data_IF_965934668945
#
_entry.id   IF_965934668945
#
_cell.length_a   1.000
_cell.length_b   1.000
_cell.length_c   1.000
_cell.angle_alpha   90.00
_cell.angle_beta   90.00
_cell.angle_gamma   90.00
#
_symmetry.space_group_name_H-M   'P 1'
#
loop_
_entity.id
_entity.type
_entity.pdbx_description
1 polymer ?
#
# COMPACT_ATOMS: atom_id res chain seq x y z
N UNK A 1 48.21 -22.62 32.88
CA UNK A 1 46.46 -23.26 32.29
C UNK A 1 45.32 -22.00 32.10
N UNK A 2 45.48 -21.50 31.24
CA UNK A 2 44.63 -19.99 30.67
C UNK A 2 43.20 -20.36 30.95
N UNK A 3 42.18 -20.24 31.90
CA UNK A 3 41.08 -20.97 31.75
C UNK A 3 40.47 -19.34 31.04
N UNK A 4 39.74 -19.83 29.64
CA UNK A 4 39.01 -19.43 28.97
C UNK A 4 37.91 -19.17 29.39
N UNK A 5 37.38 -18.34 30.42
CA UNK A 5 36.00 -17.61 30.84
C UNK A 5 35.17 -17.21 29.67
N UNK A 6 34.52 -18.28 29.36
CA UNK A 6 33.37 -18.75 28.02
C UNK A 6 32.07 -17.36 28.74
N UNK A 7 32.40 -16.21 28.39
CA UNK A 7 30.93 -15.47 29.00
C UNK A 7 29.88 -15.64 27.73
N UNK A 8 28.86 -16.51 28.58
CA UNK A 8 27.88 -16.94 28.06
C UNK A 8 26.70 -15.68 27.38
N UNK A 9 26.91 -15.20 26.29
CA UNK A 9 26.28 -13.89 25.84
C UNK A 9 24.75 -14.96 25.59
N UNK A 10 23.73 -14.00 26.38
CA UNK A 10 22.39 -14.44 26.37
C UNK A 10 21.63 -14.82 25.05
N UNK A 11 21.36 -15.53 24.57
CA UNK A 11 20.40 -15.32 23.10
C UNK A 11 19.82 -14.76 22.64
N UNK A 12 19.13 -13.87 23.71
CA UNK A 12 18.44 -12.59 23.53
C UNK A 12 19.14 -11.31 23.21
N UNK A 13 20.46 -11.32 23.69
CA UNK A 13 21.37 -10.30 23.68
C UNK A 13 21.65 -10.22 21.90
N UNK A 14 21.66 -11.63 21.61
CA UNK A 14 22.34 -11.72 20.20
C UNK A 14 21.30 -11.59 19.27
N UNK A 15 20.17 -12.50 19.25
CA UNK A 15 18.95 -11.87 18.77
C UNK A 15 18.49 -10.13 18.73
N UNK A 16 18.87 -9.32 19.67
CA UNK A 16 18.49 -7.87 19.99
C UNK A 16 19.60 -6.87 18.46
N UNK A 17 20.82 -7.83 18.90
CA UNK A 17 21.77 -7.05 18.17
C UNK A 17 21.65 -7.22 16.43
N UNK A 18 21.70 -8.49 16.72
CA UNK A 18 21.08 -9.12 14.75
C UNK A 18 20.30 -7.63 14.24
N UNK A 19 18.79 -7.69 14.97
CA UNK A 19 18.25 -7.02 14.63
C UNK A 19 18.30 -5.74 14.72
N UNK A 20 19.03 -4.98 15.90
CA UNK A 20 19.63 -3.34 15.37
C UNK A 20 20.14 -3.44 14.19
N UNK A 21 20.93 -4.37 14.02
CA UNK A 21 22.57 -4.32 12.41
C UNK A 21 21.22 -4.75 11.13
N UNK A 22 20.27 -5.48 11.32
CA UNK A 22 18.94 -5.20 10.20
C UNK A 22 18.39 -3.90 10.09
N UNK A 23 18.21 -3.61 10.73
CA UNK A 23 17.39 -2.05 11.09
C UNK A 23 18.28 -1.11 10.43
N UNK A 24 19.44 -0.90 10.99
CA UNK A 24 20.36 0.06 10.61
C UNK A 24 21.03 -0.09 8.97
N UNK A 25 21.19 -1.33 8.68
CA UNK A 25 21.78 -1.41 7.18
C UNK A 25 20.27 -1.38 6.01
N UNK A 26 18.99 -1.78 6.57
CA UNK A 26 17.55 -0.90 5.97
C UNK A 26 17.76 0.22 5.61
N UNK A 27 17.65 1.08 6.86
CA UNK A 27 17.51 2.62 6.78
C UNK A 27 18.18 3.10 6.07
N UNK A 28 19.77 2.08 5.83
CA UNK A 28 20.99 3.17 5.13
C UNK A 28 20.98 3.29 3.54
N UNK A 29 19.94 1.94 3.07
CA UNK A 29 19.45 1.76 1.93
C UNK A 29 18.15 2.10 1.37
N UNK A 30 17.51 2.67 2.35
CA UNK A 30 16.29 3.39 2.30
C UNK A 30 15.85 4.63 1.74
N UNK A 31 15.20 4.54 0.52
CA UNK A 31 14.94 6.03 0.07
C UNK A 31 13.88 6.72 0.43
N UNK A 32 13.57 7.96 1.47
CA UNK A 32 12.02 8.74 1.93
C UNK A 32 11.85 8.93 0.78
N UNK A 33 12.06 9.41 -0.66
CA UNK A 33 11.47 9.62 -1.70
C UNK A 33 11.89 8.94 -3.25
N UNK A 34 11.24 8.69 -3.46
CA UNK A 34 11.49 7.95 -4.70
C UNK A 34 10.72 8.82 -6.23
N UNK A 35 11.59 9.29 -6.82
CA UNK A 35 11.25 9.98 -7.80
C UNK A 35 10.86 8.89 -9.16
N UNK A 36 9.79 9.81 -10.17
CA UNK A 36 9.37 9.05 -11.26
C UNK A 36 10.67 8.59 -12.16
N UNK A 37 11.28 9.36 -12.37
CA UNK A 37 12.44 9.50 -13.21
C UNK A 37 13.20 8.35 -12.46
N UNK A 38 13.57 8.01 -11.22
CA UNK A 38 14.60 6.91 -10.95
C UNK A 38 13.90 5.34 -10.96
N UNK A 39 12.26 5.52 -11.86
CA UNK A 39 11.79 3.71 -11.79
C UNK A 39 12.04 3.19 -13.40
N UNK A 40 13.17 2.89 -13.40
CA UNK A 40 13.38 2.29 -15.11
C UNK A 40 12.19 0.59 -15.25
N UNK A 41 11.74 1.17 -16.24
CA UNK A 41 10.73 0.40 -16.94
C UNK A 41 11.43 -1.09 -17.78
N UNK A 42 11.39 -2.04 -17.66
CA UNK A 42 11.15 -3.59 -17.84
C UNK A 42 10.25 -4.04 -18.84
N UNK A 43 10.66 -4.98 -19.68
CA UNK A 43 9.63 -5.84 -20.11
C UNK A 43 10.04 -7.24 -19.29
N UNK A 44 8.48 -7.88 -19.13
CA UNK A 44 8.58 -8.97 -18.33
C UNK A 44 7.67 -10.37 -19.44
N UNK A 45 7.55 -11.06 -18.69
CA UNK A 45 7.35 -12.53 -19.51
C UNK A 45 6.01 -12.76 -19.78
N UNK A 46 5.49 -11.22 -18.83
CA UNK A 46 4.01 -11.61 -19.01
C UNK A 46 2.93 -10.20 -19.69
N UNK A 47 4.04 -10.16 -20.88
CA UNK A 47 3.92 -9.09 -21.97
C UNK A 47 3.07 -7.49 -21.12
N UNK A 48 3.98 -7.52 -20.09
CA UNK A 48 3.62 -5.82 -19.64
C UNK A 48 5.07 -5.32 -19.45
N UNK A 49 5.30 -3.75 -19.27
CA UNK A 49 6.36 -3.26 -18.53
C UNK A 49 6.16 -3.09 -16.58
N UNK A 50 7.19 -3.80 -16.21
CA UNK A 50 7.30 -3.18 -14.61
C UNK A 50 8.50 -2.40 -14.41
N UNK A 51 8.08 -1.53 -13.40
CA UNK A 51 9.04 -0.59 -12.87
C UNK A 51 8.80 -0.42 -11.42
N UNK A 52 9.93 -0.68 -10.69
CA UNK A 52 9.46 -0.88 -8.97
C UNK A 52 10.11 0.61 -8.55
N UNK A 53 9.28 0.95 -7.52
CA UNK A 53 9.33 2.20 -6.77
C UNK A 53 9.94 2.00 -5.28
N UNK A 54 9.67 0.66 -5.07
CA UNK A 54 9.74 0.87 -3.32
C UNK A 54 9.93 -0.94 -3.43
N UNK A 55 10.99 -1.78 -2.90
CA UNK A 55 11.11 -3.32 -3.13
C UNK A 55 12.63 -3.64 -3.73
N UNK A 56 12.62 -5.03 -2.91
CA UNK A 56 13.84 -5.62 -3.43
C UNK A 56 14.31 -5.46 -4.49
N UNK A 57 13.69 -5.85 -5.48
CA UNK A 57 14.35 -5.65 -7.11
C UNK A 57 14.41 -4.71 -7.81
N UNK A 58 14.23 -3.51 -6.97
CA UNK A 58 14.75 -2.13 -6.94
C UNK A 58 15.82 -1.97 -6.25
N UNK A 59 16.21 -2.42 -5.87
CA UNK A 59 17.54 -1.86 -5.02
C UNK A 59 16.94 -0.78 -3.54
N UNK A 60 15.66 -1.13 -3.10
CA UNK A 60 15.06 -0.11 -2.23
C UNK A 60 14.29 -1.16 -1.22
N UNK A 61 15.10 -2.09 -0.51
CA UNK A 61 14.29 -2.79 0.07
C UNK A 61 13.22 -1.98 1.03
N UNK A 62 12.38 -3.13 1.32
CA UNK A 62 11.54 -2.58 2.23
C UNK A 62 10.68 -3.61 3.66
N UNK A 63 10.31 -3.85 4.04
CA UNK A 63 9.58 -4.85 5.25
C UNK A 63 8.01 -5.68 5.02
N UNK A 64 7.50 -4.58 4.73
CA UNK A 64 5.95 -5.22 4.91
C UNK A 64 5.23 -4.96 3.26
N UNK A 65 5.25 -3.77 2.26
CA UNK A 65 4.59 -3.79 1.23
C UNK A 65 5.83 -3.17 -0.21
N UNK A 66 5.26 -3.86 -0.95
CA UNK A 66 5.82 -3.12 -2.35
C UNK A 66 5.67 -1.80 -3.45
N UNK A 67 6.06 -1.31 -3.86
CA UNK A 67 5.41 -0.85 -4.94
C UNK A 67 5.35 -0.57 -6.23
N UNK A 68 5.16 -1.11 -7.25
CA UNK A 68 5.49 -1.61 -8.71
C UNK A 68 4.65 -0.38 -9.58
N UNK A 69 5.45 0.48 -10.55
CA UNK A 69 4.41 0.56 -11.91
C UNK A 69 4.49 -0.56 -13.14
N UNK A 70 3.30 -0.20 -13.25
CA UNK A 70 3.15 -1.64 -14.54
C UNK A 70 2.33 -0.37 -15.89
N UNK A 71 2.87 -1.54 -17.20
CA UNK A 71 2.54 -0.53 -18.58
C UNK A 71 1.74 -2.02 -19.50
N UNK A 72 0.96 -1.38 -20.15
CA UNK A 72 0.21 -2.09 -20.78
C UNK A 72 -0.26 -1.74 -22.04
N UNK A 73 0.59 -2.08 -23.11
CA UNK A 73 0.44 -1.14 -24.43
C UNK A 73 -0.76 -1.66 -25.47
N UNK A 74 -1.43 -1.09 -26.20
CA UNK A 74 -2.62 -1.44 -27.13
C UNK A 74 -2.87 -2.15 -27.43
N UNK A 75 -4.34 -3.29 -27.45
CA UNK A 75 -4.26 -4.61 -27.87
C UNK A 75 -3.34 -5.56 -27.76
N UNK A 76 -3.10 -5.48 -26.10
CA UNK A 76 -2.14 -6.37 -25.14
C UNK A 76 -3.02 -6.96 -23.78
N UNK A 77 -2.56 -8.53 -23.54
CA UNK A 77 -3.28 -9.21 -22.77
C UNK A 77 -2.59 -9.90 -22.03
N UNK A 78 -2.48 -9.37 -20.36
CA UNK A 78 -1.20 -10.37 -19.56
C UNK A 78 -1.31 -11.65 -19.36
N UNK A 79 -0.57 -12.55 -19.20
CA UNK A 79 -1.11 -14.02 -18.89
C UNK A 79 -1.52 -13.96 -17.38
N UNK A 80 -2.20 -14.92 -17.24
CA UNK A 80 -3.29 -15.11 -16.07
C UNK A 80 -2.05 -15.58 -15.06
N UNK A 81 -2.17 -15.03 -13.94
CA UNK A 81 -1.56 -15.43 -12.60
C UNK A 81 -2.30 -15.64 -11.12
N UNK A 82 -1.77 -16.01 -10.51
CA UNK A 82 -2.80 -16.11 -8.85
C UNK A 82 -1.55 -15.97 -7.70
N UNK A 83 -1.73 -15.24 -6.39
CA UNK A 83 -0.49 -15.32 -5.49
C UNK A 83 -1.07 -14.97 -4.17
N UNK A 84 -0.21 -15.42 -3.23
CA UNK A 84 -0.90 -16.05 -2.08
C UNK A 84 -1.33 -14.27 -1.51
N UNK A 85 -0.61 -13.24 -1.35
CA UNK A 85 -0.96 -11.77 -0.95
C UNK A 85 -1.47 -11.41 -1.41
N UNK A 86 -2.33 -9.97 -1.27
CA UNK A 86 -3.06 -9.11 -1.54
C UNK A 86 -2.55 -7.89 -2.15
N UNK A 87 -3.18 -7.47 -3.69
CA UNK A 87 -2.07 -6.35 -4.06
C UNK A 87 -3.60 -5.47 -4.83
N UNK A 88 -3.27 -3.97 -4.22
CA UNK A 88 -3.99 -3.09 -4.74
C UNK A 88 -3.58 -2.28 -6.16
N UNK A 89 -4.35 -1.75 -6.75
CA UNK A 89 -3.85 -1.10 -7.68
C UNK A 89 -4.53 0.35 -7.75
N UNK A 90 -3.91 1.52 -8.25
CA UNK A 90 -4.02 2.43 -8.85
C UNK A 90 -3.99 2.99 -9.86
N UNK A 91 -5.05 3.67 -10.72
CA UNK A 91 -4.86 3.38 -12.38
C UNK A 91 -4.39 4.86 -12.62
N UNK A 92 -3.03 5.39 -13.21
CA UNK A 92 -2.84 6.21 -13.03
C UNK A 92 -2.77 7.14 -14.90
N UNK A 93 -3.25 6.22 -15.81
CA UNK A 93 -2.84 6.60 -16.89
C UNK A 93 -3.87 5.53 -18.00
N UNK A 94 -4.79 6.22 -19.38
CA UNK A 94 -5.35 5.32 -20.25
C UNK A 94 -6.36 4.64 -19.48
N UNK A 95 -7.09 3.78 -20.65
CA UNK A 95 -8.25 2.78 -20.06
C UNK A 95 -7.78 1.19 -20.49
N UNK A 96 -7.82 0.42 -19.60
CA UNK A 96 -8.04 -0.95 -19.98
C UNK A 96 -8.93 -1.83 -18.90
N UNK A 97 -8.52 -3.14 -18.69
CA UNK A 97 -9.38 -3.54 -17.79
C UNK A 97 -8.45 -4.77 -17.31
N UNK A 98 -9.40 -5.26 -16.04
CA UNK A 98 -8.79 -5.77 -15.16
C UNK A 98 -9.65 -7.15 -14.64
N UNK A 99 -8.99 -8.66 -15.17
CA UNK A 99 -10.28 -9.74 -14.97
C UNK A 99 -9.29 -10.57 -13.56
N UNK A 100 -10.97 -10.95 -12.44
CA UNK A 100 -10.40 -11.24 -11.57
C UNK A 100 -11.58 -12.31 -11.39
N UNK A 101 -11.26 -13.71 -11.39
CA UNK A 101 -11.49 -14.73 -10.93
C UNK A 101 -13.05 -14.79 -11.96
N UNK A 102 -12.54 -14.36 -13.33
CA UNK A 102 -13.62 -14.30 -14.11
C UNK A 102 -14.81 -13.18 -14.45
N UNK A 103 -14.48 -12.11 -13.63
CA UNK A 103 -15.43 -11.03 -13.37
C UNK A 103 -13.95 -9.83 -14.45
N UNK A 104 -14.86 -9.30 -15.58
CA UNK A 104 -14.04 -8.15 -16.35
C UNK A 104 -14.16 -7.01 -15.12
N UNK A 105 -13.29 -5.84 -14.77
CA UNK A 105 -13.89 -4.63 -14.39
C UNK A 105 -13.23 -4.16 -15.55
N UNK A 106 -13.55 -2.70 -16.04
CA UNK A 106 -12.80 -2.10 -17.09
C UNK A 106 -12.78 -0.32 -16.35
N UNK A 107 -11.57 -0.02 -16.02
CA UNK A 107 -10.79 1.11 -15.35
C UNK A 107 -10.58 2.28 -16.29
N UNK A 108 -10.20 3.21 -15.31
CA UNK A 108 -9.84 4.34 -16.15
C UNK A 108 -9.13 5.19 -14.82
N UNK A 109 -8.27 6.51 -15.19
CA UNK A 109 -7.26 7.49 -14.15
C UNK A 109 -8.21 7.62 -12.99
N UNK A 110 -7.75 7.16 -11.79
CA UNK A 110 -8.09 7.46 -10.69
C UNK A 110 -8.31 6.24 -9.67
N UNK A 111 -9.38 5.29 -10.95
CA UNK A 111 -10.10 4.31 -10.16
C UNK A 111 -8.93 3.36 -9.73
N UNK A 112 -9.16 2.30 -8.74
CA UNK A 112 -8.87 1.34 -7.51
C UNK A 112 -9.50 -0.07 -7.88
N UNK A 113 -8.56 -0.73 -7.72
CA UNK A 113 -8.99 -2.08 -8.17
C UNK A 113 -8.28 -2.77 -6.77
N UNK A 114 -8.85 -4.00 -6.33
CA UNK A 114 -8.36 -4.93 -5.07
C UNK A 114 -8.08 -6.06 -6.04
N UNK A 115 -6.95 -7.01 -6.00
CA UNK A 115 -6.49 -8.23 -6.24
C UNK A 115 -6.70 -9.27 -5.31
N UNK A 116 -7.52 -10.11 -4.84
CA UNK A 116 -7.43 -10.35 -3.55
C UNK A 116 -6.10 -12.17 -3.76
N UNK A 117 -6.18 -12.26 -2.22
CA UNK A 117 -5.26 -13.34 -2.37
C UNK A 117 -5.26 -14.69 -2.90
N UNK A 118 -4.91 -15.29 -3.84
CA UNK A 118 -5.15 -16.42 -4.45
C UNK A 118 -6.45 -16.40 -5.36
N UNK A 119 -6.95 -15.07 -5.87
CA UNK A 119 -7.87 -14.53 -7.15
C UNK A 119 -6.97 -14.94 -8.52
N UNK A 120 -7.40 -15.68 -9.32
CA UNK A 120 -6.64 -15.75 -10.88
C UNK A 120 -7.17 -14.39 -11.17
N UNK A 121 -6.38 -13.81 -11.90
CA UNK A 121 -6.35 -12.07 -12.29
C UNK A 121 -4.81 -12.26 -13.63
N UNK A 122 -5.59 -11.04 -14.89
CA UNK A 122 -4.72 -11.02 -15.45
C UNK A 122 -5.39 -9.60 -16.12
N UNK A 123 -4.77 -8.61 -17.11
CA UNK A 123 -5.00 -7.38 -17.32
C UNK A 123 -4.73 -7.35 -18.56
N UNK A 124 -5.75 -6.43 -19.54
CA UNK A 124 -5.70 -5.79 -21.09
C UNK A 124 -6.23 -4.59 -21.40
N UNK A 125 -5.59 -4.30 -22.93
CA UNK A 125 -5.72 -3.16 -23.05
C UNK A 125 -6.26 -3.02 -23.93
N UNK A 126 -7.53 -2.58 -24.32
CA UNK A 126 -8.27 -2.74 -25.95
C UNK A 126 -8.60 -1.34 -26.40
N UNK A 127 -7.97 -0.34 -25.14
CA UNK A 127 -7.90 1.25 -25.77
C UNK A 127 -7.13 1.47 -27.09
N UNK A 128 -6.69 2.99 -27.45
CA UNK A 128 -5.46 3.36 -28.43
C UNK A 128 -4.37 4.14 -27.48
N UNK A 129 -3.97 4.08 -26.72
CA UNK A 129 -3.15 4.45 -25.57
C UNK A 129 -2.63 3.68 -24.76
N UNK A 130 -0.96 3.49 -24.49
CA UNK A 130 -0.90 2.58 -23.66
C UNK A 130 -1.20 2.75 -21.64
N UNK A 131 -1.99 2.07 -21.54
CA UNK A 131 -2.40 2.34 -19.92
C UNK A 131 -1.45 1.94 -18.81
N UNK A 132 -1.17 2.70 -17.86
CA UNK A 132 -0.40 2.71 -16.63
C UNK A 132 -1.39 2.65 -15.47
N UNK A 133 -0.28 1.46 -14.57
CA UNK A 133 -1.39 1.77 -13.10
C UNK A 133 -0.16 1.61 -12.35
N UNK A 134 0.14 1.66 -10.71
CA UNK A 134 0.48 1.46 -9.75
C UNK A 134 0.26 0.01 -9.35
N UNK A 135 1.00 -0.85 -8.59
CA UNK A 135 0.66 -1.85 -7.81
C UNK A 135 1.32 -1.97 -6.35
N UNK A 136 0.51 -2.04 -5.42
CA UNK A 136 0.94 -1.98 -3.73
C UNK A 136 0.88 -2.83 -3.60
N UNK A 137 1.49 -4.24 -2.91
CA UNK A 137 1.06 -5.47 -1.97
C UNK A 137 1.78 -5.85 -1.13
N UNK A 138 1.55 -6.44 -0.64
CA UNK A 138 1.94 -7.48 0.88
C UNK A 138 2.81 -8.46 0.78
N UNK A 139 3.37 -8.85 -0.62
CA UNK A 139 4.48 -9.59 -0.76
C UNK A 139 5.38 -9.77 -0.18
N UNK A 140 6.24 -8.49 0.32
CA UNK A 140 7.41 -8.65 1.11
C UNK A 140 7.41 -9.33 2.18
N UNK A 141 6.36 -8.28 3.19
CA UNK A 141 5.87 -9.86 4.29
C UNK A 141 6.20 -10.95 4.43
N UNK A 142 4.96 -11.59 3.39
CA UNK A 142 5.15 -13.07 3.29
C UNK A 142 6.35 -14.15 2.70
N UNK A 143 6.83 -13.17 2.09
CA UNK A 143 8.20 -13.43 1.59
C UNK A 143 9.30 -13.63 2.95
N UNK A 144 9.24 -12.66 3.77
CA UNK A 144 9.62 -12.59 5.44
C UNK A 144 9.58 -13.93 6.06
N UNK A 145 8.31 -14.70 5.94
CA UNK A 145 7.38 -15.38 6.30
C UNK A 145 7.92 -16.58 5.76
N UNK A 146 8.36 -16.66 4.88
CA UNK A 146 8.20 -17.91 3.53
C UNK A 146 6.69 -18.51 3.25
N UNK A 147 5.67 -17.18 3.11
CA UNK A 147 4.65 -17.50 2.54
C UNK A 147 4.11 -17.08 0.99
N UNK A 148 4.84 -16.57 0.61
CA UNK A 148 4.93 -16.00 -0.43
C UNK A 148 4.98 -16.83 -2.03
N UNK A 149 4.02 -17.30 -2.24
CA UNK A 149 3.44 -18.39 -3.02
C UNK A 149 3.19 -17.49 -4.31
N UNK A 150 3.33 -18.37 -5.56
CA UNK A 150 2.62 -17.67 -6.67
C UNK A 150 2.67 -18.88 -7.78
N UNK A 151 1.55 -18.97 -8.63
CA UNK A 151 1.01 -19.58 -9.57
C UNK A 151 0.72 -18.92 -10.85
N UNK A 152 1.59 -19.43 -12.31
CA UNK A 152 1.38 -19.02 -13.66
C UNK A 152 0.26 -19.84 -13.86
N UNK A 153 -0.98 -18.82 -14.79
CA UNK A 153 -2.01 -19.89 -15.48
C UNK A 153 -1.72 -19.74 -17.08
N UNK A 154 -0.71 -19.15 -17.55
CA UNK A 154 -0.27 -18.98 -19.00
C UNK A 154 -1.25 -18.27 -19.73
N UNK A 155 -1.59 -18.06 -20.65
CA UNK A 155 -2.67 -17.82 -21.52
C UNK A 155 -4.39 -18.47 -21.67
N UNK A 156 -4.41 -19.12 -20.51
CA UNK A 156 -5.61 -19.56 -20.18
C UNK A 156 -6.83 -18.41 -19.67
N UNK A 157 -7.94 -18.97 -20.20
CA UNK A 157 -9.07 -18.05 -19.62
C UNK A 157 -9.24 -17.90 -17.41
N UNK A 158 -9.42 -17.00 -16.80
CA UNK A 158 -9.28 -17.27 -15.49
C UNK A 158 -10.60 -17.63 -15.23
N UNK A 159 -12.07 -17.53 -15.89
CA UNK A 159 -12.74 -18.27 -15.51
C UNK A 159 -12.59 -20.49 -16.20
N UNK A 160 -11.66 -20.14 -16.64
CA UNK A 160 -11.34 -21.64 -17.06
C UNK A 160 -10.30 -22.67 -15.88
N UNK A 161 -10.00 -22.05 -15.23
CA UNK A 161 -8.87 -22.08 -14.46
C UNK A 161 -9.57 -22.52 -13.64
N UNK A 162 -8.88 -23.89 -12.22
CA UNK A 162 -9.95 -24.29 -11.06
C UNK A 162 -9.31 -23.26 -10.06
N UNK A 163 -10.71 -22.74 -9.55
CA UNK A 163 -10.58 -21.56 -8.46
C UNK A 163 -10.05 -22.56 -7.28
N UNK A 164 -9.00 -21.59 -6.05
CA UNK A 164 -8.89 -22.29 -4.87
C UNK A 164 -9.83 -23.01 -4.49
N UNK A 165 -10.12 -24.23 -4.39
CA UNK A 165 -10.63 -25.16 -3.44
C UNK A 165 -11.28 -24.76 -2.09
N UNK A 166 -12.51 -24.61 -1.85
CA UNK A 166 -13.14 -24.26 -0.54
C UNK A 166 -12.87 -25.41 0.76
N UNK A 167 -11.72 -24.22 1.93
CA UNK A 167 -12.54 -24.85 2.64
C UNK A 167 -13.19 -26.06 3.12
N UNK A 168 -12.97 -27.13 3.55
CA UNK A 168 -14.54 -28.22 3.58
C UNK A 168 -14.59 -27.94 5.49
N UNK A 169 -15.86 -27.47 5.36
CA UNK A 169 -16.64 -26.89 6.81
C UNK A 169 -16.00 -28.35 7.65
N UNK A 170 -15.57 -29.77 7.13
CA UNK A 170 -15.35 -30.60 8.41
C UNK A 170 -16.24 -31.33 8.23
N UNK A 171 -16.53 -32.61 9.20
CA UNK A 171 -18.23 -33.48 9.26
C UNK A 171 -18.53 -32.69 10.79
N UNK A 172 -19.84 -32.40 10.39
CA UNK A 172 -20.57 -31.92 11.79
C UNK A 172 -20.30 -32.76 13.24
N UNK A 173 -19.06 -32.05 14.06
CA UNK A 173 -18.81 -32.65 15.17
C UNK A 173 -18.11 -31.71 16.01
N UNK A 174 -18.19 -31.84 17.14
CA UNK A 174 -17.87 -30.83 17.79
C UNK A 174 -15.98 -31.06 18.27
N UNK A 175 -14.98 -31.74 17.38
CA UNK A 175 -13.72 -31.35 17.28
C UNK A 175 -12.72 -30.41 17.22
N UNK A 176 -11.82 -29.86 18.00
CA UNK A 176 -11.35 -28.62 17.84
C UNK A 176 -10.96 -27.97 16.07
N UNK A 177 -11.09 -29.54 15.40
CA UNK A 177 -10.37 -29.09 13.36
C UNK A 177 -11.60 -28.92 12.99
N UNK A 178 -12.72 -29.58 13.11
CA UNK A 178 -14.16 -29.07 12.41
C UNK A 178 -14.08 -27.62 12.90
N UNK A 179 -14.05 -27.14 14.22
CA UNK A 179 -14.24 -25.78 14.12
C UNK A 179 -13.17 -24.51 13.72
N UNK A 180 -11.89 -24.90 13.58
CA UNK A 180 -11.32 -24.20 12.82
C UNK A 180 -11.39 -23.81 11.53
N UNK A 181 -11.75 -25.35 10.96
CA UNK A 181 -12.19 -25.65 8.88
C UNK A 181 -13.31 -24.36 8.93
N UNK A 182 -14.26 -24.64 9.82
CA UNK A 182 -15.58 -24.01 9.29
C UNK A 182 -15.15 -22.40 9.77
N UNK A 183 -14.00 -21.93 10.23
CA UNK A 183 -13.71 -20.16 10.75
C UNK A 183 -12.97 -19.84 9.63
N UNK A 184 -12.18 -20.79 9.05
CA UNK A 184 -11.32 -20.74 7.50
C UNK A 184 -12.23 -20.32 6.84
N UNK A 185 -13.45 -21.46 6.32
CA UNK A 185 -14.26 -21.38 5.47
C UNK A 185 -15.14 -19.99 5.16
N UNK A 186 -15.29 -19.60 6.15
CA UNK A 186 -16.33 -18.53 6.80
C UNK A 186 -15.41 -16.97 6.09
N UNK A 187 -14.34 -17.23 6.73
CA UNK A 187 -13.30 -16.31 6.59
C UNK A 187 -13.11 -15.96 5.14
N UNK A 188 -12.49 -17.33 4.48
CA UNK A 188 -12.00 -17.48 2.98
C UNK A 188 -13.63 -16.73 2.24
N UNK A 189 -14.60 -17.04 2.61
CA UNK A 189 -15.77 -16.65 2.10
C UNK A 189 -16.19 -15.20 1.55
N UNK A 190 -16.04 -14.79 3.02
CA UNK A 190 -16.15 -13.00 3.20
C UNK A 190 -15.39 -12.22 2.01
N UNK A 191 -13.74 -12.96 2.04
CA UNK A 191 -13.04 -12.19 1.26
C UNK A 191 -13.20 -12.57 -0.03
N UNK A 192 -13.89 -13.41 -0.84
CA UNK A 192 -14.40 -13.61 -2.24
C UNK A 192 -15.73 -12.61 -2.28
N UNK A 193 -16.40 -12.46 -1.23
CA UNK A 193 -17.47 -11.52 -1.36
C UNK A 193 -17.30 -10.40 -1.25
N UNK A 194 -16.03 -9.61 -0.87
CA UNK A 194 -15.32 -7.94 -1.03
C UNK A 194 -15.61 -7.19 -2.11
N UNK A 195 -15.54 -6.16 -1.83
CA UNK A 195 -15.50 -5.41 -3.25
C UNK A 195 -14.65 -5.11 -3.86
N UNK A 196 -14.69 -5.03 -5.12
CA UNK A 196 -12.92 -4.99 -5.98
C UNK A 196 -12.76 -4.10 -7.11
N UNK A 197 -13.42 -3.12 -6.46
CA UNK A 197 -13.54 -1.59 -7.58
C UNK A 197 -14.03 -0.46 -6.92
N UNK A 198 -13.55 0.69 -6.98
CA UNK A 198 -13.50 1.93 -6.91
C UNK A 198 -13.77 2.99 -7.95
N UNK A 199 -14.36 3.62 -8.43
CA UNK A 199 -14.82 4.40 -9.59
C UNK A 199 -14.15 5.58 -9.04
N UNK A 200 -13.72 6.49 -10.01
CA UNK A 200 -13.15 7.95 -9.69
C UNK A 200 -14.64 8.48 -8.95
N UNK A 201 -15.46 8.69 -9.96
CA UNK A 201 -16.54 9.12 -10.12
C UNK A 201 -17.72 8.83 -9.28
N UNK A 202 -16.80 8.10 -8.24
CA UNK A 202 -18.12 7.95 -6.95
C UNK A 202 -17.11 8.33 -6.18
N UNK A 203 -16.11 9.29 -5.90
CA UNK A 203 -15.49 9.55 -4.29
C UNK A 203 -16.30 11.01 -4.21
N UNK A 204 -16.37 10.69 -3.11
CA UNK A 204 -16.49 11.58 -2.02
C UNK A 204 -15.21 12.51 -0.69
N UNK A 205 -14.77 13.49 -1.50
CA UNK A 205 -13.62 14.03 -0.64
C UNK A 205 -14.66 14.65 0.60
N UNK A 206 -14.17 14.43 1.70
CA UNK A 206 -14.75 14.72 3.40
C UNK A 206 -13.74 15.52 4.13
N UNK A 207 -13.91 16.86 4.83
CA UNK A 207 -13.14 17.52 5.82
C UNK A 207 -12.30 16.59 6.60
N UNK A 208 -11.14 16.29 6.98
CA UNK A 208 -10.86 15.84 8.13
C UNK A 208 -10.26 16.75 9.36
N UNK A 209 -9.98 16.26 10.65
CA UNK A 209 -9.31 17.09 11.73
C UNK A 209 -7.71 17.54 11.94
N UNK A 210 -7.40 16.75 10.51
CA UNK A 210 -5.85 16.84 10.10
C UNK A 210 -5.52 17.87 9.21
N UNK A 211 -6.65 19.12 9.02
CA UNK A 211 -6.19 19.61 7.97
C UNK A 211 -6.69 19.37 6.20
N UNK A 212 -6.89 18.25 6.22
CA UNK A 212 -7.21 17.46 4.53
C UNK A 212 -8.54 17.12 4.19
N UNK A 213 -8.72 16.99 3.35
CA UNK A 213 -10.15 16.83 2.85
C UNK A 213 -9.55 15.27 2.35
N UNK A 214 -10.23 13.99 2.74
CA UNK A 214 -9.92 12.54 2.32
C UNK A 214 -11.00 11.64 2.11
N UNK A 215 -11.05 10.55 1.27
CA UNK A 215 -11.54 9.66 1.15
C UNK A 215 -11.09 8.42 0.57
N UNK A 216 -11.47 7.17 1.47
CA UNK A 216 -11.35 6.11 1.28
C UNK A 216 -11.12 5.50 -0.22
N UNK A 217 -9.79 5.21 -0.91
CA UNK A 217 -10.36 4.16 -2.18
C UNK A 217 -9.82 2.72 -1.97
N UNK A 218 -9.59 1.65 -0.79
CA UNK A 218 -9.64 0.79 -0.63
C UNK A 218 -9.60 0.33 0.40
N UNK A 219 -10.65 0.59 1.45
CA UNK A 219 -10.80 -0.08 2.92
C UNK A 219 -11.49 -0.75 3.25
N UNK A 220 -11.84 -1.61 4.23
CA UNK A 220 -12.92 -2.52 4.60
C UNK A 220 -14.30 -1.92 5.70
N UNK A 221 -14.13 -0.31 5.53
CA UNK A 221 -15.50 0.85 6.11
C UNK A 221 -16.13 0.71 4.69
N UNK A 222 -15.77 0.65 3.23
CA UNK A 222 -16.08 0.64 2.01
C UNK A 222 -16.59 -0.73 1.54
N UNK A 223 -16.56 -1.57 1.93
CA UNK A 223 -16.59 -3.23 1.77
C UNK A 223 -15.58 -3.83 1.29
N UNK A 224 -14.49 -3.22 1.85
CA UNK A 224 -13.61 -4.68 0.81
C UNK A 224 -13.13 -5.44 2.03
N UNK A 225 -12.57 -6.59 1.60
CA UNK A 225 -11.77 -7.35 2.43
C UNK A 225 -10.45 -7.96 2.21
N UNK A 226 -9.85 -6.58 2.27
CA UNK A 226 -8.30 -6.46 2.11
C UNK A 226 -7.73 -7.20 3.40
N UNK A 227 -6.33 -8.15 3.36
CA UNK A 227 -5.74 -8.49 4.55
C UNK A 227 -4.78 -7.37 4.55
N UNK A 228 -5.14 -6.06 5.26
CA UNK A 228 -3.19 -5.76 5.68
C UNK A 228 -3.08 -4.48 5.27
N UNK A 229 -3.62 -4.15 3.89
CA UNK A 229 -3.65 -3.07 3.14
C UNK A 229 -4.53 -2.07 2.67
N UNK A 230 -4.58 -0.72 3.56
CA UNK A 230 -5.58 0.26 3.13
C UNK A 230 -5.22 1.40 1.23
N UNK A 231 -6.28 1.82 1.02
CA UNK A 231 -5.42 2.96 0.05
C UNK A 231 -6.31 3.78 0.23
N UNK A 232 -6.10 5.34 0.85
CA UNK A 232 -7.28 6.58 0.75
C UNK A 232 -6.45 7.37 -0.33
N UNK A 233 -7.28 8.79 -0.40
CA UNK A 233 -6.84 9.88 -1.12
C UNK A 233 -6.71 10.35 -0.06
N UNK A 234 -5.96 12.11 -0.38
CA UNK A 234 -6.57 13.35 0.95
C UNK A 234 -5.53 14.23 -0.16
N UNK A 235 -6.23 15.68 0.06
CA UNK A 235 -5.84 16.94 -0.55
C UNK A 235 -5.69 17.43 0.35
N UNK A 236 -3.94 17.92 0.39
CA UNK A 236 -3.47 19.36 1.28
C UNK A 236 -4.20 20.53 -0.10
N UNK A 237 -4.17 21.74 1.05
CA UNK A 237 -4.45 23.22 0.39
C UNK A 237 -3.67 23.50 -0.10
N UNK A 238 -4.01 24.73 -0.94
CA UNK A 238 -2.85 25.55 -1.21
C UNK A 238 -1.88 26.22 0.24
N UNK A 239 -0.48 26.46 0.02
CA UNK A 239 0.46 26.75 1.07
C UNK A 239 -0.17 26.13 2.44
N UNK A 240 -0.91 25.02 2.47
CA UNK A 240 -1.15 23.99 3.43
C UNK A 240 -0.46 22.84 3.87
N UNK A 241 -0.48 22.54 5.44
CA UNK A 241 0.27 21.19 5.76
C UNK A 241 -1.20 20.26 6.40
N UNK A 242 -0.79 18.97 6.59
CA UNK A 242 -1.40 18.37 7.12
C UNK A 242 -0.63 18.05 8.47
N UNK A 243 -1.79 17.81 9.84
CA UNK A 243 -0.72 17.85 11.21
C UNK A 243 -0.21 16.65 11.17
N UNK A 244 0.90 16.95 11.83
CA UNK A 244 1.73 16.64 12.22
C UNK A 244 1.30 15.07 12.93
N UNK A 245 1.93 14.02 12.82
CA UNK A 245 2.15 12.47 13.71
C UNK A 245 2.77 12.03 13.62
N UNK A 246 2.43 10.51 13.95
CA UNK A 246 3.50 9.47 14.02
C UNK A 246 2.39 8.26 14.11
N UNK A 247 2.63 6.93 13.63
CA UNK A 247 2.31 5.63 13.75
C UNK A 247 2.85 4.64 13.47
N UNK A 248 2.72 3.24 14.07
CA UNK A 248 3.01 2.12 13.35
C UNK A 248 2.40 1.72 12.40
N UNK A 249 3.52 0.94 11.84
CA UNK A 249 3.25 0.54 9.97
C UNK A 249 4.05 1.56 8.99
N UNK A 250 4.59 0.93 8.30
CA UNK A 250 4.72 1.63 6.81
C UNK A 250 3.81 2.42 6.35
N UNK A 251 3.98 3.68 6.11
CA UNK A 251 3.06 4.40 4.99
C UNK A 251 3.87 5.07 3.68
N UNK A 252 3.21 5.07 2.47
CA UNK A 252 3.64 4.99 1.22
C UNK A 252 2.76 6.34 0.46
N UNK A 253 3.44 7.24 -0.18
CA UNK A 253 1.98 8.37 -0.92
C UNK A 253 2.69 8.68 -2.15
N UNK A 254 1.74 8.33 -2.81
CA UNK A 254 1.89 8.89 -4.54
C UNK A 254 1.56 9.70 -4.70
N UNK A 255 2.23 10.96 -5.03
CA UNK A 255 1.93 11.94 -5.85
C UNK A 255 1.37 12.03 -6.98
N UNK A 256 -0.50 12.07 -6.77
CA UNK A 256 -1.12 12.08 -7.91
C UNK A 256 -0.95 13.35 -8.82
N UNK A 257 -1.07 14.64 -7.51
CA UNK A 257 -0.74 16.36 -8.13
C UNK A 257 -0.56 17.18 -7.72
N UNK A 258 0.29 18.12 -7.95
CA UNK A 258 1.33 19.19 -7.23
C UNK A 258 2.36 19.08 -6.75
N UNK A 259 3.20 19.86 -6.07
CA UNK A 259 4.34 19.32 -5.47
C UNK A 259 4.78 20.12 -3.73
N UNK A 260 5.40 19.72 -2.55
CA UNK A 260 5.78 20.15 -1.91
C UNK A 260 7.08 19.38 -1.02
N UNK A 261 6.53 19.19 0.18
CA UNK A 261 8.20 18.45 0.81
C UNK A 261 7.24 18.08 1.95
N UNK A 262 7.72 16.96 2.44
CA UNK A 262 7.48 16.19 3.46
C UNK A 262 8.73 16.10 4.97
N UNK A 263 8.34 16.13 6.41
CA UNK A 263 9.04 16.13 7.29
C UNK A 263 8.98 15.07 7.91
N UNK A 264 10.00 14.47 8.46
CA UNK A 264 10.37 13.12 8.48
C UNK A 264 11.19 13.00 10.21
N UNK A 265 10.99 12.86 10.98
CA UNK A 265 12.22 12.82 12.19
C UNK A 265 11.53 11.95 13.17
N UNK A 266 12.69 11.42 13.87
CA UNK A 266 12.86 10.70 15.51
C UNK A 266 11.92 11.30 16.54
N UNK A 267 11.93 12.83 16.28
CA UNK A 267 11.27 13.71 17.22
C UNK A 267 10.54 14.57 16.18
N UNK A 268 9.31 15.38 17.21
CA UNK A 268 8.74 16.48 16.19
C UNK A 268 9.51 17.54 15.60
N UNK A 269 10.71 17.71 16.32
CA UNK A 269 11.43 18.69 15.84
C UNK A 269 12.78 18.19 15.25
N UNK A 270 13.61 18.58 14.60
CA UNK A 270 14.93 18.53 14.37
C UNK A 270 14.95 17.24 13.20
N UNK A 271 14.13 16.94 12.61
CA UNK A 271 13.90 16.24 11.10
C UNK A 271 14.22 16.43 9.95
N UNK A 272 14.16 16.04 9.07
CA UNK A 272 14.87 16.39 7.67
C UNK A 272 13.81 16.74 7.08
N UNK A 273 13.70 17.61 5.79
CA UNK A 273 12.61 17.97 4.93
C UNK A 273 13.16 17.33 3.28
N UNK A 274 12.19 16.74 3.05
CA UNK A 274 12.23 15.94 1.62
C UNK A 274 11.28 16.43 0.41
N UNK A 275 11.72 17.12 -0.84
CA UNK A 275 11.06 17.58 -1.70
C UNK A 275 10.44 16.42 -2.13
N UNK A 276 9.17 16.78 -3.01
CA UNK A 276 8.34 15.78 -3.53
C UNK A 276 7.24 16.18 -4.73
N UNK A 277 7.17 15.99 -5.97
CA UNK A 277 6.77 16.59 -6.81
C UNK A 277 5.62 15.43 -7.54
N UNK A 278 4.45 15.37 -8.17
CA UNK A 278 3.69 14.77 -9.10
C UNK A 278 4.69 13.50 -9.77
N UNK A 279 4.25 12.34 -9.07
CA UNK A 279 4.66 10.72 -9.67
C UNK A 279 5.25 10.30 -8.81
N UNK A 280 6.21 11.25 -8.49
CA UNK A 280 6.97 10.37 -6.93
C UNK A 280 6.08 9.70 -5.76
N UNK A 281 7.12 9.24 -4.74
CA UNK A 281 6.42 7.88 -3.96
C UNK A 281 7.64 8.45 -2.82
N UNK A 282 6.55 8.91 -1.58
CA UNK A 282 7.06 9.15 -0.51
C UNK A 282 7.06 7.66 0.31
N UNK A 283 7.81 7.56 1.00
CA UNK A 283 7.87 6.68 2.04
C UNK A 283 8.44 7.13 3.44
N UNK A 284 7.40 7.02 4.38
CA UNK A 284 7.13 7.02 5.83
C UNK A 284 6.95 5.49 6.73
N UNK A 285 8.89 5.46 7.29
CA UNK A 285 9.23 4.63 8.22
C UNK A 285 8.31 4.77 9.41
N UNK A 286 8.36 3.28 9.98
CA UNK A 286 7.57 2.99 11.37
C UNK A 286 7.60 4.17 12.27
N UNK A 287 6.63 4.79 13.26
CA UNK A 287 6.95 5.54 13.96
C UNK A 287 8.01 6.48 13.97
N UNK A 288 8.04 6.79 12.28
CA UNK A 288 8.57 8.57 12.35
C UNK A 288 7.55 9.48 12.21
N UNK A 289 7.78 10.73 13.08
CA UNK A 289 6.90 11.91 13.02
C UNK A 289 7.18 12.38 12.21
N UNK A 290 6.31 12.64 10.95
CA UNK A 290 6.13 13.12 9.33
C UNK A 290 5.12 13.92 9.63
N UNK A 291 4.58 15.06 8.51
CA UNK A 291 3.90 15.48 7.94
C UNK A 291 4.27 16.46 6.68
N UNK A 292 3.05 16.15 5.76
CA UNK A 292 3.02 16.88 4.44
C UNK A 292 2.41 17.77 4.49
N UNK A 293 3.55 18.77 3.33
CA UNK A 293 3.24 20.31 3.55
C UNK A 293 3.11 20.46 1.62
N UNK A 294 2.28 21.48 1.36
CA UNK A 294 2.00 21.75 -0.11
C UNK A 294 2.71 23.36 -0.09
N UNK A 295 3.48 23.13 -0.63
CA UNK A 295 4.02 24.64 -0.67
C UNK A 295 3.77 24.95 -2.24
N UNK A 296 2.88 25.10 -2.91
CA UNK A 296 2.32 25.73 -3.66
C UNK A 296 0.87 26.79 -3.15
N UNK A 297 1.16 28.17 -3.39
CA UNK A 297 0.22 28.67 -2.86
C UNK A 297 -1.18 29.03 -3.55
N UNK A 298 -1.46 28.35 -4.75
CA UNK A 298 -2.79 28.28 -5.72
C UNK A 298 -3.04 27.43 -5.53
N UNK A 299 -2.40 25.99 -5.97
CA UNK A 299 -2.98 24.79 -5.94
C UNK A 299 -2.95 23.69 -5.27
N UNK A 300 -3.79 23.21 -4.58
CA UNK A 300 -4.03 21.65 -3.79
C UNK A 300 -3.28 20.45 -4.45
N UNK A 301 -2.20 19.76 -3.56
CA UNK A 301 -1.87 18.67 -3.54
C UNK A 301 -2.72 17.69 -3.34
N UNK A 302 -2.80 16.81 -4.11
CA UNK A 302 -3.34 15.02 -4.53
C UNK A 302 -2.77 14.13 -4.08
N UNK A 303 -2.27 13.16 -2.73
CA UNK A 303 -1.62 11.99 -2.49
C UNK A 303 -2.51 10.94 -2.18
N UNK A 304 -2.06 10.10 -2.92
CA UNK A 304 -2.75 8.14 -2.62
C UNK A 304 -2.27 8.09 -1.82
N UNK A 305 -2.05 7.56 -0.58
CA UNK A 305 -1.57 7.01 0.56
C UNK A 305 -1.81 5.48 0.81
N UNK A 306 -1.04 4.77 0.54
CA UNK A 306 -1.01 3.53 0.85
C UNK A 306 -0.59 3.05 2.23
N UNK A 307 -0.91 2.25 2.99
CA UNK A 307 -1.14 2.05 4.33
C UNK A 307 -1.36 0.54 5.26
N UNK A 308 -0.24 0.06 5.62
CA UNK A 308 -0.43 -1.29 6.31
C UNK A 308 -1.07 -1.12 7.65
N UNK A 309 -2.51 -0.90 7.67
CA UNK A 309 -2.97 -0.59 8.54
C UNK A 309 -4.08 -1.64 9.30
N UNK A 310 -5.14 -1.42 8.94
CA UNK A 310 -6.63 -1.94 9.46
C UNK A 310 -6.14 -3.41 9.72
N UNK A 311 -6.52 -4.30 9.12
CA UNK A 311 -6.63 -5.95 9.71
C UNK A 311 -5.18 -6.35 10.39
N UNK A 312 -3.98 -5.99 9.53
CA UNK A 312 -3.14 -6.09 10.20
C UNK A 312 -2.30 -5.55 11.68
N UNK A 313 -3.01 -4.15 11.76
CA UNK A 313 -2.63 -4.12 13.23
C UNK A 313 -3.81 -4.27 14.38
N UNK A 314 -5.32 -5.01 13.79
CA UNK A 314 -6.39 -5.54 14.29
C UNK A 314 -5.61 -6.93 14.78
N UNK A 315 -4.71 -7.88 14.13
CA UNK A 315 -4.46 -8.75 14.25
C UNK A 315 -2.83 -8.55 15.33
N UNK A 316 -2.16 -7.28 15.44
CA UNK A 316 -1.21 -7.14 16.29
C UNK A 316 -1.56 -6.66 17.08
N UNK A 317 -2.80 -6.33 17.44
CA UNK A 317 -3.62 -5.51 18.87
C UNK A 317 -3.56 -6.72 19.54
N UNK A 318 -3.71 -7.87 19.34
CA UNK A 318 -3.81 -9.16 20.04
C UNK A 318 -2.51 -9.51 20.47
N UNK A 319 -1.47 -9.34 19.74
CA UNK A 319 0.14 -9.82 20.11
C UNK A 319 0.47 -8.43 20.58
N UNK A 320 0.31 -7.26 20.78
CA UNK A 320 0.97 -6.41 21.45
C UNK A 320 0.01 -5.09 21.63
N UNK A 321 -0.40 -5.61 22.92
CA UNK A 321 -1.88 -4.44 23.62
C UNK A 321 -0.12 -4.26 24.59
N UNK A 322 -0.47 -2.89 24.81
CA UNK A 322 -1.43 -1.68 24.39
C UNK A 322 -0.49 -1.44 22.79
N UNK A 323 -1.21 -1.28 21.91
CA UNK A 323 -0.54 -0.63 20.81
C UNK A 323 -1.22 0.92 19.80
N UNK A 324 -0.29 1.43 20.45
CA UNK A 324 -0.86 3.33 19.88
C UNK A 324 -0.93 2.93 18.83
N UNK A 325 -2.59 3.57 17.67
CA UNK A 325 -2.74 3.64 16.79
C UNK A 325 -2.02 4.58 16.45
N UNK A 326 -2.01 6.22 16.75
CA UNK A 326 -1.58 7.39 16.21
C UNK A 326 -1.37 7.92 17.80
N UNK A 327 -0.16 8.80 17.55
CA UNK A 327 0.43 9.44 18.09
C UNK A 327 0.17 11.43 17.49
N UNK A 328 -0.28 12.01 18.66
CA UNK A 328 -0.15 13.16 18.02
C UNK A 328 1.04 14.29 18.22
N UNK A 329 1.96 15.18 18.41
CA UNK A 329 2.66 15.98 18.48
C UNK A 329 2.31 16.85 19.61
N UNK A 330 3.32 17.51 20.81
CA UNK A 330 2.72 18.13 21.78
C UNK A 330 1.88 19.18 21.61
N UNK A 331 1.44 19.95 22.15
CA UNK A 331 -0.20 21.16 22.08
C UNK A 331 1.21 22.02 21.24
N UNK A 332 1.80 22.94 21.51
CA UNK A 332 3.20 23.57 21.21
C UNK A 332 3.55 23.91 19.92
N UNK A 333 3.74 22.59 19.24
CA UNK A 333 3.67 22.14 17.70
C UNK A 333 1.97 21.36 16.86
N UNK A 334 1.63 20.78 17.80
CA UNK A 334 0.49 20.88 16.93
C UNK A 334 -0.42 22.61 16.38
N UNK A 335 -0.84 22.99 17.53
CA UNK A 335 -1.46 24.60 17.31
C UNK A 335 -0.88 25.56 16.02
N UNK A 336 0.09 25.02 15.78
CA UNK A 336 0.78 25.80 14.30
C UNK A 336 0.72 25.32 13.08
N UNK A 337 0.24 24.05 13.03
CA UNK A 337 0.74 23.37 11.87
C UNK A 337 -0.54 23.09 11.05
N UNK A 338 -1.54 23.07 11.84
CA UNK A 338 -3.04 22.14 10.87
C UNK A 338 -4.01 23.80 10.42
N UNK A 339 -4.21 24.01 9.59
CA UNK A 339 -5.13 25.18 8.92
C UNK A 339 -6.79 24.62 9.53
N UNK A 340 -7.56 25.06 9.50
CA UNK A 340 -9.08 24.57 9.46
C UNK A 340 -9.13 24.28 8.01
N UNK A 341 -9.59 23.15 7.85
CA UNK A 341 -9.69 22.73 6.58
C UNK A 341 -11.21 22.89 5.69
N UNK A 342 -11.82 23.60 6.57
CA UNK A 342 -13.24 24.56 6.22
C UNK A 342 -13.16 26.04 5.62
N UNK A 343 -11.95 26.25 5.88
CA UNK A 343 -11.22 27.31 5.20
C UNK A 343 -10.57 27.39 3.83
N UNK A 344 -10.62 25.98 3.68
CA UNK A 344 -9.84 26.33 1.81
C UNK A 344 -11.60 26.18 1.16
N UNK A 345 -11.00 27.12 -0.30
CA UNK A 345 -11.70 26.87 -1.29
C UNK A 345 -11.26 25.65 -1.97
N UNK A 346 -11.94 24.05 -2.33
CA UNK A 346 -11.60 23.09 -2.30
C UNK A 346 -11.94 22.88 -4.03
N UNK A 347 -10.96 22.85 -4.92
CA UNK A 347 -11.13 22.61 -6.16
C UNK A 347 -11.94 21.16 -6.62
N UNK A 348 -12.60 21.05 -7.96
CA UNK A 348 -13.50 20.03 -7.91
C UNK A 348 -12.73 18.81 -8.03
N UNK A 349 -12.52 17.84 -8.20
CA UNK A 349 -11.90 16.77 -8.37
C UNK A 349 -12.01 16.57 -9.69
N UNK A 350 -10.69 15.83 -10.20
CA UNK A 350 -10.47 16.27 -11.59
C UNK A 350 -9.12 14.36 -11.91
N UNK A 351 -9.87 14.42 -12.86
CA UNK A 351 -9.01 12.83 -13.09
C UNK A 351 -7.41 12.70 -13.06
N UNK A 352 -6.69 12.02 -12.29
CA UNK A 352 -5.09 12.42 -12.49
C UNK A 352 -4.68 11.85 -14.10
N UNK A 353 -3.28 12.27 -14.28
CA UNK A 353 -3.08 12.63 -15.81
C UNK A 353 -1.95 12.00 -15.22
N UNK A 354 -1.24 11.05 -16.39
CA UNK A 354 0.42 10.76 -15.95
C UNK A 354 1.36 11.91 -16.12
N UNK A 355 2.32 12.03 -15.15
CA UNK A 355 3.63 12.85 -15.31
C UNK A 355 4.30 13.18 -16.61
#
# INVERSE_FOLDING_TARGET
MSTKTTTKVAHYHVQKQRRAEFIEAWRANQRTVVALEDVEMHGTGRRMRRGVYVGADGGRPTRSMDATAHEIDPGTVSTVHRHSWDAMVFCVAGEAWTEVDGTRIHWGPGDSLHLPAWSWHRHGNEGNGTARFLTFSSEPMLETMGMAIMEDGGDADTATLPPRPPFSPGAAGADPYAERLRRLAADQQARRAGRLHTSWDDLEMLPTPRGTRTTFLLDRAIGYQASGITMAMFEIGPGRAQSMHRHPGEAWLYVVDGSGHSYLGAEPEGGKTYPWKKGDIIVVDHFLWHQHINDDPERTARVVRIHMFDSLLETMRALCDPLVLFEEPPDHIRDKQAGDPGSVDWPPLTRPTWP
#
